data_IF_728208078093
#
_entry.id   IF_728208078093
#
_cell.length_a   1.000
_cell.length_b   1.000
_cell.length_c   1.000
_cell.angle_alpha   90.00
_cell.angle_beta   90.00
_cell.angle_gamma   90.00
#
_symmetry.space_group_name_H-M   'P 1'
#
loop_
_entity.id
_entity.type
_entity.pdbx_description
1 polymer ?
#
# COMPACT_ATOMS: atom_id res chain seq x y z
N UNK A 1 -10.01 19.75 -11.64
CA UNK A 1 -10.32 18.25 -10.60
C UNK A 1 -9.33 17.69 -9.42
N UNK A 2 -9.39 17.66 -8.49
CA UNK A 2 -8.61 17.96 -7.21
C UNK A 2 -8.02 16.51 -7.31
N UNK A 3 -7.19 15.93 -7.63
CA UNK A 3 -6.30 14.85 -7.60
C UNK A 3 -6.06 14.28 -6.38
N UNK A 4 -7.06 13.95 -5.60
CA UNK A 4 -7.00 13.38 -3.82
C UNK A 4 -8.12 12.38 -4.14
N UNK A 5 -7.69 11.18 -3.50
CA UNK A 5 -7.82 10.00 -3.24
C UNK A 5 -8.32 9.70 -1.77
N UNK A 6 -9.90 9.18 -1.75
CA UNK A 6 -10.25 8.91 -0.14
C UNK A 6 -10.84 8.04 -0.11
N UNK A 7 -10.78 7.20 -1.02
CA UNK A 7 -11.58 5.62 -0.87
C UNK A 7 -10.76 4.92 -0.76
N UNK A 8 -10.60 4.03 0.18
CA UNK A 8 -10.24 2.60 0.57
C UNK A 8 -10.00 1.47 0.16
N UNK A 9 -11.17 1.29 -0.38
CA UNK A 9 -10.94 0.21 -1.95
C UNK A 9 -10.04 0.74 -2.73
N UNK A 10 -9.88 1.77 -3.14
CA UNK A 10 -8.90 2.38 -3.74
C UNK A 10 -7.84 2.40 -3.85
N UNK A 11 -7.29 2.45 -2.32
CA UNK A 11 -5.63 2.33 -2.37
C UNK A 11 -5.58 0.57 -2.46
N UNK A 12 -6.17 0.08 -1.78
CA UNK A 12 -6.14 -1.55 -1.82
C UNK A 12 -6.10 -1.56 -3.10
N UNK A 13 -7.07 -1.71 -4.26
CA UNK A 13 -6.57 -1.81 -5.52
C UNK A 13 -5.33 -1.59 -6.22
N UNK A 14 -5.05 -0.27 -5.66
CA UNK A 14 -3.77 0.08 -6.60
C UNK A 14 -2.37 -0.41 -5.78
N UNK A 15 -2.32 -1.07 -4.86
CA UNK A 15 -1.32 -1.48 -4.11
C UNK A 15 -1.07 -2.90 -4.61
N UNK A 16 -2.21 -3.53 -4.49
CA UNK A 16 -2.20 -5.11 -4.95
C UNK A 16 -1.98 -4.88 -6.76
N UNK A 17 -2.44 -4.35 -7.53
CA UNK A 17 -1.79 -4.22 -8.31
C UNK A 17 -0.34 -3.84 -8.62
N UNK A 18 0.00 -2.57 -7.96
CA UNK A 18 1.63 -2.41 -7.81
C UNK A 18 1.95 -3.90 -7.12
N UNK A 19 1.93 -4.47 -6.92
CA UNK A 19 2.32 -5.60 -6.29
C UNK A 19 2.51 -6.98 -6.88
N UNK A 20 1.37 -6.53 -7.94
CA UNK A 20 1.43 -8.05 -8.80
C UNK A 20 2.22 -7.35 -9.78
N UNK A 21 2.38 -6.31 -10.09
CA UNK A 21 3.57 -6.06 -11.16
C UNK A 21 4.48 -6.34 -10.73
N UNK A 22 5.16 -5.81 -9.60
CA UNK A 22 6.05 -5.97 -8.87
C UNK A 22 6.73 -7.70 -9.07
N UNK A 23 6.03 -8.36 -8.79
CA UNK A 23 5.74 -9.81 -9.08
C UNK A 23 6.22 -10.50 -10.45
N UNK A 24 5.61 -9.82 -11.40
CA UNK A 24 5.54 -10.39 -12.57
C UNK A 24 7.12 -9.92 -13.35
N UNK A 25 7.52 -8.69 -12.83
CA UNK A 25 8.81 -8.46 -13.35
C UNK A 25 10.25 -8.79 -12.59
N UNK A 26 9.58 -10.18 -11.33
CA UNK A 26 11.08 -10.35 -10.94
C UNK A 26 10.96 -9.74 -9.59
N UNK A 27 10.32 -8.99 -8.99
CA UNK A 27 10.24 -8.64 -7.24
C UNK A 27 9.70 -9.49 -6.40
N UNK A 28 10.19 -9.84 -5.08
CA UNK A 28 9.07 -10.77 -4.37
C UNK A 28 8.86 -9.08 -3.26
N UNK A 29 7.60 -9.22 -2.49
CA UNK A 29 7.00 -8.12 -1.77
C UNK A 29 7.53 -8.68 -0.50
N UNK A 30 8.31 -8.15 0.34
CA UNK A 30 9.09 -8.25 1.52
C UNK A 30 8.30 -7.54 2.78
N UNK A 31 7.33 -6.08 2.51
CA UNK A 31 6.66 -5.02 3.34
C UNK A 31 5.94 -4.16 2.79
N UNK A 32 5.00 -4.16 3.31
CA UNK A 32 3.93 -2.83 3.39
C UNK A 32 3.39 -2.35 4.28
N UNK A 33 3.66 -0.73 4.32
CA UNK A 33 3.41 0.22 5.13
C UNK A 33 2.97 1.48 4.67
N UNK A 34 2.28 2.42 5.39
CA UNK A 34 1.75 3.62 5.32
C UNK A 34 2.85 5.03 5.45
N UNK A 35 3.30 6.16 4.96
CA UNK A 35 3.73 6.90 5.23
C UNK A 35 3.06 7.88 6.60
N UNK A 36 3.84 8.13 7.46
CA UNK A 36 2.45 8.70 8.78
C UNK A 36 2.74 10.25 8.68
N UNK A 37 3.47 10.48 7.14
CA UNK A 37 2.86 12.15 6.71
C UNK A 37 2.27 11.73 6.02
N UNK A 38 0.94 12.83 5.53
CA UNK A 38 0.17 13.37 4.88
C UNK A 38 0.74 14.61 4.07
N UNK A 39 0.89 14.51 2.66
CA UNK A 39 1.11 15.14 1.36
C UNK A 39 -0.11 16.51 1.81
N UNK A 40 0.41 18.20 1.66
CA UNK A 40 -0.72 18.72 1.62
C UNK A 40 -1.52 18.67 0.78
N UNK A 41 -1.75 18.16 -0.23
CA UNK A 41 -2.87 17.22 -1.12
C UNK A 41 -3.56 16.28 -0.55
N UNK A 42 -3.32 16.10 0.84
CA UNK A 42 -4.38 15.17 1.41
C UNK A 42 -4.48 14.15 1.14
N UNK A 43 -3.47 13.29 0.47
CA UNK A 43 -3.74 11.90 0.06
C UNK A 43 -2.48 10.87 1.08
N UNK A 44 -3.14 9.47 1.20
CA UNK A 44 -2.10 8.69 2.11
C UNK A 44 -1.55 8.52 1.06
N UNK A 45 -0.02 8.51 1.22
CA UNK A 45 0.84 7.64 0.77
C UNK A 45 1.26 5.99 1.58
N UNK A 46 1.89 5.29 0.42
CA UNK A 46 1.86 3.58 0.72
C UNK A 46 3.56 3.33 0.04
N UNK A 47 4.50 2.53 1.48
CA UNK A 47 5.47 2.11 1.16
C UNK A 47 5.68 0.77 0.83
N UNK A 48 5.76 0.15 -0.10
CA UNK A 48 6.12 -1.45 -0.48
C UNK A 48 7.35 -1.34 -0.59
N UNK A 49 7.83 -2.73 0.12
CA UNK A 49 9.84 -3.04 -0.24
C UNK A 49 9.32 -4.60 -0.69
N UNK A 50 10.70 -3.90 -2.05
CA UNK A 50 10.03 -5.00 -3.04
C UNK A 50 12.08 -5.70 -2.87
N UNK A 51 12.26 -6.93 -3.18
CA UNK A 51 13.15 -7.13 -3.32
C UNK A 51 13.55 -8.18 -4.50
N UNK A 52 14.68 -7.73 -5.46
CA UNK A 52 14.73 -8.16 -6.34
C UNK A 52 15.40 -9.89 -6.48
N UNK A 53 14.90 -10.83 -7.40
CA UNK A 53 15.45 -11.84 -6.85
C UNK A 53 15.05 -12.44 -6.52
N UNK A 54 14.34 -12.62 -5.17
CA UNK A 54 13.30 -12.69 -3.63
C UNK A 54 13.16 -13.83 -4.36
N UNK A 55 13.14 -15.45 -4.22
CA UNK A 55 13.48 -16.37 -4.22
C UNK A 55 11.84 -17.18 -3.02
N UNK A 56 12.26 -17.61 -2.00
CA UNK A 56 11.17 -17.79 -0.78
C UNK A 56 10.79 -16.83 0.34
N UNK A 57 11.42 -15.88 0.05
CA UNK A 57 11.25 -14.77 0.77
C UNK A 57 10.43 -13.94 1.06
N UNK A 58 8.98 -14.30 0.20
CA UNK A 58 7.95 -13.04 0.15
C UNK A 58 6.92 -12.94 1.33
N UNK A 59 6.33 -12.08 1.75
CA UNK A 59 5.39 -12.51 2.34
C UNK A 59 4.39 -13.15 1.98
N UNK A 60 3.07 -14.04 2.63
CA UNK A 60 2.39 -14.87 2.68
C UNK A 60 1.40 -13.46 3.18
N UNK A 61 0.30 -14.16 1.90
CA UNK A 61 -1.31 -13.61 2.69
C UNK A 61 -1.17 -11.75 2.05
N UNK A 62 -0.55 -11.33 0.90
CA UNK A 62 -0.19 -9.88 0.44
C UNK A 62 -2.12 -9.30 0.44
N UNK A 63 -3.35 -10.01 0.07
CA UNK A 63 -4.09 -9.01 0.10
C UNK A 63 -4.60 -8.66 1.48
N UNK A 64 -4.51 -9.87 2.42
CA UNK A 64 -4.72 -9.33 3.69
C UNK A 64 -4.30 -8.61 4.42
N UNK A 65 -2.48 -8.68 4.04
CA UNK A 65 -1.81 -7.28 4.85
C UNK A 65 -1.99 -6.31 4.12
N UNK A 66 -2.38 -5.78 2.84
CA UNK A 66 -3.03 -4.93 2.10
C UNK A 66 -4.38 -3.95 3.09
N UNK A 67 -5.18 -4.95 3.40
CA UNK A 67 -6.86 -4.35 3.99
C UNK A 67 -5.86 -3.93 5.41
N UNK A 68 -5.36 -4.65 6.15
CA UNK A 68 -4.53 -3.81 7.21
C UNK A 68 -4.51 -3.08 7.61
N UNK A 69 -2.67 -3.03 6.64
CA UNK A 69 -2.32 -1.67 6.36
C UNK A 69 -3.28 -0.55 5.79
N UNK A 70 -3.87 -0.96 4.77
CA UNK A 70 -4.95 0.75 4.55
C UNK A 70 -6.01 0.78 5.99
N UNK A 71 -6.59 -0.30 6.62
CA UNK A 71 -7.64 0.32 7.63
C UNK A 71 -6.66 0.66 8.36
N UNK A 72 -5.28 0.42 8.71
CA UNK A 72 -4.89 1.14 9.59
C UNK A 72 -4.50 2.48 9.59
N UNK A 73 -3.97 3.15 8.11
CA UNK A 73 -3.81 4.28 7.61
C UNK A 73 -5.18 5.44 7.29
N UNK A 74 -5.97 4.49 7.23
CA UNK A 74 -7.01 5.00 7.14
C UNK A 74 -7.78 5.68 8.91
N UNK A 75 -7.66 4.80 9.93
CA UNK A 75 -7.67 5.01 11.51
C UNK A 75 -6.58 6.00 11.68
N UNK A 76 -5.13 6.30 11.48
CA UNK A 76 -4.32 7.04 11.72
C UNK A 76 -4.83 8.33 11.04
N UNK A 77 -5.19 8.58 9.94
CA UNK A 77 -4.71 9.53 9.04
C UNK A 77 -5.98 10.36 8.86
N UNK A 78 -6.64 9.47 8.75
CA UNK A 78 -8.05 10.42 8.88
C UNK A 78 -8.56 11.04 9.35
N UNK A 79 -9.14 12.85 9.40
CA UNK A 79 -9.47 13.41 10.10
C UNK A 79 -10.49 13.05 11.24
N UNK A 80 -10.02 12.92 12.41
CA UNK A 80 -10.89 12.73 13.83
C UNK A 80 -12.27 13.62 13.37
N UNK A 81 -13.36 13.25 13.57
CA UNK A 81 -14.96 13.76 13.73
C UNK A 81 -15.07 14.63 14.87
#
# INVERSE_FOLDING_TARGET
KGGLVKKAEVHQMVIERVGDKAQKIGFGVQGLTFSPLKKASGNIEYLIYLVKNSGKDKIDNFPQIVEEVVKKAHQELSPKK
#
